data_IF_015271903592
#
_entry.id   IF_015271903592
#
_cell.length_a   1.000
_cell.length_b   1.000
_cell.length_c   1.000
_cell.angle_alpha   90.00
_cell.angle_beta   90.00
_cell.angle_gamma   90.00
#
_symmetry.space_group_name_H-M   'P 1'
#
loop_
_entity.id
_entity.type
_entity.pdbx_description
1 polymer ?
#
# COMPACT_ATOMS: atom_id res chain seq x y z
N UNK A 1 -18.11 3.56 -22.09
CA UNK A 1 -17.31 4.71 -21.92
C UNK A 1 -16.34 4.58 -21.16
N UNK A 2 -14.85 4.80 -21.70
CA UNK A 2 -13.45 4.59 -20.61
C UNK A 2 -14.19 6.47 -20.48
N UNK A 3 -13.87 6.64 -19.25
CA UNK A 3 -13.24 7.64 -18.89
C UNK A 3 -12.27 7.68 -18.81
N UNK A 4 -11.51 8.89 -19.86
CA UNK A 4 -9.94 8.94 -19.78
C UNK A 4 -9.86 10.07 -18.33
N UNK A 5 -9.35 9.92 -17.29
CA UNK A 5 -9.43 10.71 -16.51
C UNK A 5 -7.78 11.38 -16.78
N UNK A 6 -7.72 12.76 -17.01
CA UNK A 6 -6.48 13.65 -16.93
C UNK A 6 -5.73 13.55 -15.67
N UNK A 7 -4.76 12.18 -16.03
CA UNK A 7 -3.83 11.87 -14.76
C UNK A 7 -3.26 13.34 -13.95
N UNK A 8 -3.00 14.74 -14.55
CA UNK A 8 -2.76 15.98 -14.19
C UNK A 8 -3.43 16.55 -12.96
N UNK A 9 -4.31 15.76 -12.06
CA UNK A 9 -5.74 16.22 -11.37
C UNK A 9 -5.35 15.55 -10.13
N UNK A 10 -4.74 14.35 -9.97
CA UNK A 10 -3.99 13.11 -9.15
C UNK A 10 -2.74 13.70 -8.64
N UNK A 11 -2.48 14.06 -7.12
CA UNK A 11 -1.61 14.45 -6.29
C UNK A 11 -0.87 12.83 -6.16
N UNK A 12 0.90 12.67 -6.43
CA UNK A 12 0.63 11.68 -5.27
C UNK A 12 1.79 12.00 -4.00
N UNK A 13 1.25 11.74 -3.18
CA UNK A 13 1.68 12.35 -1.68
C UNK A 13 2.20 10.58 -0.79
N UNK A 14 3.42 11.06 -0.24
CA UNK A 14 4.00 9.74 0.30
C UNK A 14 3.17 10.70 2.21
N UNK A 15 2.95 9.69 2.67
CA UNK A 15 2.37 10.36 4.25
C UNK A 15 2.94 9.28 5.28
N UNK A 16 2.94 10.02 6.67
CA UNK A 16 3.59 8.77 7.59
C UNK A 16 2.84 8.78 8.33
N UNK A 17 1.56 9.76 8.67
CA UNK A 17 0.40 10.01 9.59
C UNK A 17 -0.70 10.84 9.12
N UNK A 18 -2.13 10.51 8.95
CA UNK A 18 -3.04 11.40 9.25
C UNK A 18 -2.86 13.10 9.39
N UNK A 19 -1.74 13.30 10.67
CA UNK A 19 -1.36 14.99 10.63
C UNK A 19 -0.30 15.74 9.60
N UNK A 20 0.58 14.52 9.30
CA UNK A 20 1.46 14.56 8.13
C UNK A 20 0.85 15.18 6.76
N UNK A 21 -0.31 13.84 6.32
CA UNK A 21 -1.02 13.95 5.21
C UNK A 21 -1.76 15.75 5.48
N UNK A 22 -2.56 16.22 6.93
CA UNK A 22 -2.94 17.60 7.02
C UNK A 22 -1.72 18.73 6.33
N UNK A 23 -0.74 18.32 6.90
CA UNK A 23 0.40 19.44 6.64
C UNK A 23 0.88 19.30 5.09
N UNK A 24 0.70 18.26 4.36
CA UNK A 24 0.74 18.30 3.21
C UNK A 24 -0.30 18.77 2.38
N UNK A 25 -1.20 18.30 2.46
CA UNK A 25 -2.53 18.85 1.63
C UNK A 25 -2.64 20.53 1.86
N UNK A 26 -2.27 20.88 2.85
CA UNK A 26 -2.00 22.24 3.10
C UNK A 26 -1.34 23.24 2.27
N UNK A 27 0.06 22.60 2.23
CA UNK A 27 1.17 23.11 1.59
C UNK A 27 1.03 22.90 -0.13
N UNK A 28 -0.46 22.30 -0.97
CA UNK A 28 -0.45 21.44 -1.77
C UNK A 28 -1.24 22.39 -2.07
N UNK A 29 -2.30 22.68 -1.15
CA UNK A 29 -3.61 23.65 -1.79
C UNK A 29 -3.25 25.38 -1.81
N UNK A 30 -2.41 25.73 -0.65
CA UNK A 30 -1.86 27.09 -1.21
C UNK A 30 -0.85 27.38 -2.08
N UNK A 31 0.61 26.27 -2.89
CA UNK A 31 0.96 26.59 -3.77
C UNK A 31 0.32 26.15 -5.10
N UNK A 32 -0.60 25.84 -5.22
CA UNK A 32 -1.68 25.62 -6.80
C UNK A 32 -2.23 26.78 -7.17
N UNK A 33 -2.78 26.87 -8.34
CA UNK A 33 -4.27 28.24 -8.44
C UNK A 33 -5.36 27.31 -8.57
N UNK A 34 -4.75 25.85 -8.95
CA UNK A 34 -6.04 25.12 -9.25
C UNK A 34 -6.27 23.92 -7.98
N UNK A 35 -7.09 23.73 -7.34
CA UNK A 35 -7.06 22.60 -6.20
C UNK A 35 -7.54 20.82 -7.03
N UNK A 36 -6.46 20.44 -6.62
CA UNK A 36 -6.53 19.11 -7.18
C UNK A 36 -7.55 18.29 -6.29
N UNK A 37 -8.68 17.52 -7.19
CA UNK A 37 -9.49 16.63 -6.88
C UNK A 37 -9.49 15.40 -6.20
N UNK A 38 -8.17 15.11 -6.69
CA UNK A 38 -7.52 13.76 -6.25
C UNK A 38 -6.23 13.01 -5.79
N UNK A 39 -6.23 12.24 -4.48
CA UNK A 39 -5.28 12.11 -4.14
C UNK A 39 -4.97 10.44 -4.42
N UNK A 40 -3.28 9.79 -4.37
CA UNK A 40 -2.81 9.06 -4.54
C UNK A 40 -1.86 8.65 -2.85
N UNK A 41 -2.24 8.27 -2.32
CA UNK A 41 -1.39 7.87 -1.18
C UNK A 41 -0.77 6.52 -0.61
N UNK A 42 0.95 7.19 -0.59
CA UNK A 42 1.35 5.91 0.01
C UNK A 42 2.03 6.37 1.74
N UNK A 43 1.12 5.35 2.08
CA UNK A 43 1.37 5.89 3.55
C UNK A 43 2.66 4.51 4.47
N UNK A 44 3.48 5.02 5.23
CA UNK A 44 4.56 5.19 5.86
C UNK A 44 4.29 4.95 7.08
N UNK A 45 3.33 4.40 7.88
CA UNK A 45 2.64 4.53 8.97
C UNK A 45 3.82 2.70 9.85
N UNK A 46 3.48 2.12 10.61
CA UNK A 46 4.12 1.26 11.58
C UNK A 46 2.79 0.17 11.82
N UNK A 47 1.66 0.69 11.82
CA UNK A 47 0.10 -0.22 11.80
C UNK A 47 -0.11 -0.60 10.55
N UNK A 48 0.18 0.50 9.38
CA UNK A 48 0.44 -0.23 7.91
C UNK A 48 1.51 -2.00 7.96
N UNK A 49 0.56 -2.49 7.23
CA UNK A 49 1.45 -3.78 7.13
C UNK A 49 1.86 -3.91 5.68
N UNK A 50 2.94 -4.27 4.97
CA UNK A 50 2.65 -5.29 3.93
C UNK A 50 3.34 -6.44 4.11
N UNK A 51 2.90 -7.59 3.47
CA UNK A 51 3.76 -8.94 3.85
C UNK A 51 3.08 -10.41 2.71
N UNK A 52 4.11 -10.70 2.27
CA UNK A 52 3.78 -12.09 1.30
C UNK A 52 3.05 -13.15 2.09
N UNK A 53 2.22 -13.41 1.57
CA UNK A 53 1.45 -14.97 1.71
C UNK A 53 1.85 -16.41 1.30
N UNK A 54 2.50 -17.14 1.51
CA UNK A 54 2.42 -18.48 0.74
C UNK A 54 1.17 -19.41 1.43
N UNK A 55 0.45 -19.69 1.02
CA UNK A 55 -0.87 -20.73 1.62
C UNK A 55 -1.02 -22.17 0.47
N UNK A 56 -0.79 -23.52 1.28
CA UNK A 56 -1.38 -24.19 0.58
C UNK A 56 -2.65 -25.23 0.92
N UNK A 57 -3.64 -25.81 0.22
CA UNK A 57 -4.34 -26.25 0.10
C UNK A 57 -5.52 -25.49 0.90
N UNK A 58 -5.62 -24.30 0.85
CA UNK A 58 -6.83 -23.45 0.42
C UNK A 58 -7.19 -23.09 -0.57
N UNK A 59 -8.43 -22.94 -1.02
CA UNK A 59 -9.37 -22.46 -2.07
C UNK A 59 -8.85 -20.75 -2.38
N UNK A 60 -9.39 -20.32 -3.42
CA UNK A 60 -8.79 -18.91 -3.51
C UNK A 60 -10.43 -18.31 -3.34
N UNK A 61 -11.24 -18.69 -3.06
CA UNK A 61 -12.33 -18.22 -2.26
C UNK A 61 -12.09 -17.38 -0.57
N UNK A 62 -11.56 -18.45 -0.15
CA UNK A 62 -11.76 -18.53 1.43
C UNK A 62 -10.28 -17.85 1.60
N UNK A 63 -9.01 -17.38 0.88
CA UNK A 63 -7.89 -17.02 0.82
C UNK A 63 -8.28 -15.29 1.49
N UNK A 64 -9.41 -14.42 1.63
CA UNK A 64 -9.50 -13.62 1.84
C UNK A 64 -9.25 -13.46 3.52
N UNK A 65 -10.70 -14.58 3.74
CA UNK A 65 -10.80 -14.99 5.30
C UNK A 65 -9.64 -15.55 5.91
N UNK A 66 -9.20 -16.47 5.71
CA UNK A 66 -7.66 -16.80 5.85
C UNK A 66 -6.54 -15.89 6.11
N UNK A 67 -6.25 -14.84 5.02
CA UNK A 67 -5.31 -13.77 5.75
C UNK A 67 -6.28 -12.69 6.27
N UNK A 68 -7.34 -12.35 6.59
CA UNK A 68 -7.66 -11.39 7.60
C UNK A 68 -7.71 -11.64 9.09
N UNK A 69 -7.72 -13.14 9.32
CA UNK A 69 -7.38 -13.76 10.21
C UNK A 69 -5.85 -13.59 10.92
N UNK A 70 -4.64 -13.78 10.13
CA UNK A 70 -3.59 -13.83 10.11
C UNK A 70 -3.16 -12.21 10.38
N UNK A 71 -3.50 -11.30 9.85
CA UNK A 71 -3.84 -9.67 9.90
C UNK A 71 -4.35 -9.35 11.32
N UNK A 72 -5.70 -10.13 11.81
CA UNK A 72 -6.23 -9.85 13.39
C UNK A 72 -5.56 -10.50 14.35
N UNK A 73 -4.60 -11.47 14.49
CA UNK A 73 -3.73 -11.82 15.11
C UNK A 73 -2.64 -11.39 15.20
N UNK A 74 -1.88 -10.47 14.22
CA UNK A 74 -0.83 -10.04 14.23
C UNK A 74 -1.02 -8.75 14.92
N UNK A 75 -2.09 -7.71 14.25
CA UNK A 75 -2.90 -6.47 14.77
C UNK A 75 -3.19 -6.54 16.29
N UNK A 76 -3.56 -7.99 16.86
CA UNK A 76 -4.01 -8.36 18.23
C UNK A 76 -5.33 -7.01 18.08
N UNK A 77 -6.16 -7.37 17.05
CA UNK A 77 -7.66 -6.84 16.96
C UNK A 77 -8.44 -7.56 16.30
N UNK A 78 -10.22 -6.88 16.54
CA UNK A 78 -10.98 -7.92 15.87
C UNK A 78 -11.19 -7.89 14.00
N UNK A 79 -11.29 -9.09 13.35
CA UNK A 79 -11.01 -8.68 11.95
C UNK A 79 -12.01 -8.11 11.20
N UNK A 80 -13.13 -7.76 12.07
CA UNK A 80 -13.83 -7.01 11.58
C UNK A 80 -13.36 -5.36 11.70
N UNK A 81 -12.52 -4.71 12.50
CA UNK A 81 -11.53 -3.82 12.52
C UNK A 81 -10.22 -3.29 11.58
N UNK A 82 -10.49 -4.56 10.82
CA UNK A 82 -9.29 -4.28 9.82
C UNK A 82 -9.45 -4.26 8.44
N UNK A 83 -8.88 -3.06 7.57
CA UNK A 83 -8.96 -2.87 6.25
C UNK A 83 -8.05 -3.75 5.94
N UNK A 84 -8.32 -4.71 4.68
CA UNK A 84 -6.81 -5.57 4.30
C UNK A 84 -7.48 -5.53 2.53
N UNK A 85 -6.68 -5.45 1.54
CA UNK A 85 -6.65 -5.79 0.15
C UNK A 85 -5.44 -7.03 -0.28
N UNK A 86 -5.23 -7.73 -1.43
CA UNK A 86 -4.04 -8.46 -1.66
C UNK A 86 -4.13 -9.29 -2.58
N UNK A 87 -2.82 -9.13 -3.34
CA UNK A 87 -2.87 -9.96 -4.72
C UNK A 87 -2.19 -10.88 -4.99
N UNK A 88 -2.66 -11.71 -5.89
CA UNK A 88 -2.44 -13.00 -6.39
C UNK A 88 -1.04 -13.15 -7.43
N UNK A 89 -0.22 -13.82 -7.04
CA UNK A 89 1.33 -13.38 -7.99
C UNK A 89 1.16 -15.12 -8.72
N UNK A 90 1.29 -16.05 -7.84
CA UNK A 90 1.24 -17.29 -8.56
C UNK A 90 0.10 -18.16 -7.47
N UNK A 91 -0.76 -19.00 -8.30
CA UNK A 91 -1.58 -19.72 -8.53
C UNK A 91 -1.52 -21.33 -8.87
N UNK A 92 -1.77 -22.30 -8.29
CA UNK A 92 -1.64 -23.65 -8.64
C UNK A 92 -2.60 -24.65 -8.04
N UNK A 93 -2.69 -25.68 -8.44
CA UNK A 93 -3.86 -27.07 -7.61
C UNK A 93 -3.29 -26.58 -6.06
N UNK A 94 -1.99 -27.10 -5.57
CA UNK A 94 -2.38 -26.94 -4.51
C UNK A 94 -1.62 -25.90 -3.56
N UNK A 95 -1.70 -24.67 -4.27
CA UNK A 95 -0.53 -23.81 -3.74
C UNK A 95 -0.71 -22.24 -4.18
N UNK A 96 -1.33 -21.19 -3.30
CA UNK A 96 -1.22 -19.64 -3.46
C UNK A 96 -0.40 -18.98 -3.25
N UNK A 97 0.04 -18.01 -3.64
CA UNK A 97 1.26 -16.94 -3.54
C UNK A 97 1.04 -15.70 -4.10
N UNK A 98 1.25 -14.16 -2.84
CA UNK A 98 0.57 -13.19 -3.08
C UNK A 98 1.37 -12.11 -2.03
N UNK A 99 0.78 -10.81 -2.35
CA UNK A 99 0.91 -9.73 -1.45
C UNK A 99 -0.20 -9.48 -0.61
N UNK A 100 -0.35 -9.13 0.11
CA UNK A 100 -1.42 -8.40 1.07
C UNK A 100 -1.00 -7.07 2.25
N UNK A 101 -1.69 -6.10 2.32
CA UNK A 101 -1.37 -4.95 2.66
C UNK A 101 -2.58 -5.01 4.03
N UNK A 102 -2.41 -4.42 5.34
CA UNK A 102 -3.39 -4.86 6.07
C UNK A 102 -3.41 -3.20 6.88
N UNK A 103 -4.09 -2.63 7.75
CA UNK A 103 -4.30 -1.87 8.51
C UNK A 103 -5.67 -1.65 9.61
N UNK A 104 -5.52 -1.00 10.80
CA UNK A 104 -6.73 -0.78 11.51
C UNK A 104 -7.49 0.11 10.72
N UNK A 105 -8.82 0.26 10.36
CA UNK A 105 -9.53 0.53 9.79
C UNK A 105 -10.26 1.90 10.43
N UNK A 106 -9.79 2.27 11.81
CA UNK A 106 -9.55 3.59 12.63
C UNK A 106 -8.77 4.12 11.69
N UNK A 107 -7.20 3.75 11.51
CA UNK A 107 -6.28 4.79 10.91
C UNK A 107 -6.79 4.76 9.35
N UNK A 108 -7.13 3.80 8.81
CA UNK A 108 -7.44 4.04 7.42
C UNK A 108 -8.71 5.31 7.13
N UNK A 109 -9.55 5.54 8.04
CA UNK A 109 -11.05 6.70 8.12
C UNK A 109 -10.28 7.75 9.01
N UNK A 110 -9.15 7.85 9.65
CA UNK A 110 -8.38 9.25 9.75
C UNK A 110 -7.79 9.82 8.53
N UNK A 111 -7.13 9.04 7.94
CA UNK A 111 -6.47 9.28 6.88
C UNK A 111 -7.87 10.03 5.66
N UNK A 112 -9.04 9.06 5.52
CA UNK A 112 -10.02 9.67 4.89
C UNK A 112 -10.80 11.19 5.13
N UNK A 113 -11.18 11.31 6.65
CA UNK A 113 -11.49 12.68 7.14
C UNK A 113 -11.15 13.33 7.00
N UNK A 114 -9.32 13.56 6.80
CA UNK A 114 -8.51 14.54 6.23
C UNK A 114 -8.45 14.80 5.09
N UNK A 115 -8.58 13.68 4.23
CA UNK A 115 -8.79 14.17 2.63
C UNK A 115 -10.32 14.50 2.50
N UNK A 116 -11.01 14.26 2.94
CA UNK A 116 -12.31 14.69 3.09
C UNK A 116 -12.71 16.36 3.82
N UNK A 117 -12.06 16.68 4.36
CA UNK A 117 -11.74 17.91 5.40
C UNK A 117 -11.12 18.90 3.97
N UNK A 118 -10.17 18.79 3.53
CA UNK A 118 -9.37 19.03 2.67
C UNK A 118 -10.29 19.27 1.26
N UNK A 119 -11.23 18.62 1.29
CA UNK A 119 -12.09 18.29 -0.06
C UNK A 119 -11.56 17.70 -1.59
N UNK A 120 -10.45 16.31 -1.33
CA UNK A 120 -9.80 15.72 -2.30
C UNK A 120 -10.80 14.11 -1.85
N UNK A 121 -10.75 14.20 -3.01
CA UNK A 121 -10.97 12.44 -2.82
C UNK A 121 -9.50 11.23 -3.14
N UNK A 122 -9.71 10.99 -2.29
CA UNK A 122 -8.55 9.59 -2.39
C UNK A 122 -8.84 8.45 -3.36
N UNK A 123 -8.22 8.49 -4.35
CA UNK A 123 -8.42 7.38 -5.36
C UNK A 123 -7.91 6.09 -5.12
N UNK A 124 -6.54 6.32 -4.33
CA UNK A 124 -5.34 5.20 -4.19
C UNK A 124 -4.62 5.42 -2.94
N UNK A 125 -5.14 4.12 -2.02
CA UNK A 125 -4.47 4.31 -0.96
C UNK A 125 -3.15 2.97 -0.69
N UNK A 126 -2.07 2.85 -0.64
CA UNK A 126 -1.37 2.02 -0.91
C UNK A 126 -0.18 2.37 0.73
N UNK A 127 1.30 1.09 0.35
CA UNK A 127 2.05 1.38 1.16
C UNK A 127 3.53 2.43 0.38
N UNK A 128 4.21 3.30 1.02
CA UNK A 128 4.86 4.06 0.51
C UNK A 128 5.78 2.81 -0.34
N UNK A 129 5.99 1.76 0.19
CA UNK A 129 6.99 0.69 -0.76
C UNK A 129 6.20 0.33 -1.90
N UNK A 130 5.21 0.18 -1.86
CA UNK A 130 4.74 -0.57 -3.04
C UNK A 130 4.54 0.27 -4.15
N UNK A 131 4.25 1.52 -3.72
CA UNK A 131 4.46 3.39 -4.31
C UNK A 131 5.75 3.53 -5.28
N UNK A 132 6.84 3.29 -4.30
CA UNK A 132 8.32 3.43 -4.95
C UNK A 132 8.22 2.28 -6.21
N UNK A 133 7.87 0.86 -5.03
CA UNK A 133 7.91 -0.03 -6.37
C UNK A 133 6.85 -0.06 -7.86
N UNK A 134 6.12 0.79 -8.05
CA UNK A 134 5.32 0.85 -8.92
C UNK A 134 6.22 1.69 -10.14
N UNK A 135 6.88 2.85 -9.55
CA UNK A 135 7.23 3.72 -10.39
C UNK A 135 8.71 3.63 -11.03
N UNK A 136 9.21 2.38 -10.35
CA UNK A 136 10.60 2.02 -10.89
C UNK A 136 10.15 0.75 -11.64
N UNK A 137 9.20 0.13 -11.46
CA UNK A 137 8.63 -0.64 -12.81
C UNK A 137 7.97 -0.62 -14.06
N UNK A 138 7.62 1.06 -13.88
CA UNK A 138 7.54 1.76 -15.49
C UNK A 138 8.89 2.29 -16.01
N UNK A 139 9.87 2.43 -15.27
CA UNK A 139 10.92 2.68 -15.72
C UNK A 139 12.46 1.76 -16.44
N UNK A 140 11.42 0.04 -16.38
CA UNK A 140 12.73 -0.42 -16.12
C UNK A 140 12.11 -1.33 -17.38
N UNK A 141 12.35 -1.78 -18.96
CA UNK A 141 12.46 -2.75 -19.55
C UNK A 141 12.79 -3.75 -18.69
N UNK A 142 11.83 -5.09 -19.16
CA UNK A 142 11.94 -6.17 -18.71
C UNK A 142 13.10 -7.19 -19.08
N UNK A 143 14.61 -6.61 -18.09
CA UNK A 143 15.91 -7.60 -17.99
C UNK A 143 15.39 -8.59 -16.20
N UNK A 144 16.15 -9.51 -16.58
CA UNK A 144 16.14 -10.90 -15.26
C UNK A 144 16.70 -9.67 -14.34
N UNK A 145 16.58 -8.92 -13.37
CA UNK A 145 17.22 -7.98 -12.79
C UNK A 145 16.74 -8.52 -11.19
N UNK A 146 17.68 -8.79 -10.54
CA UNK A 146 17.40 -8.96 -8.89
C UNK A 146 17.11 -7.64 -8.70
N UNK A 147 16.45 -7.32 -7.90
CA UNK A 147 15.99 -5.74 -7.67
C UNK A 147 15.94 -5.78 -5.94
N UNK A 148 17.14 -5.24 -5.00
CA UNK A 148 16.55 -5.02 -3.45
C UNK A 148 16.12 -3.66 -3.43
N UNK A 149 14.94 -3.72 -2.83
CA UNK A 149 14.80 -2.31 -2.24
C UNK A 149 14.74 -2.45 -0.36
N UNK A 150 15.75 -1.31 0.02
CA UNK A 150 15.86 -1.15 1.21
C UNK A 150 15.18 0.08 1.50
N UNK A 151 13.99 0.21 1.98
CA UNK A 151 13.36 1.67 2.69
C UNK A 151 13.62 1.54 4.48
N UNK A 152 13.91 2.85 4.55
CA UNK A 152 14.45 3.01 6.02
C UNK A 152 13.03 3.99 6.69
N UNK A 153 12.14 3.44 7.18
CA UNK A 153 10.92 4.12 7.86
C UNK A 153 11.31 4.49 8.91
N UNK A 154 10.84 5.83 9.14
CA UNK A 154 10.80 7.28 10.31
C UNK A 154 11.96 6.80 11.36
N UNK A 155 13.05 6.69 10.38
CA UNK A 155 14.57 6.55 11.70
C UNK A 155 14.15 5.41 12.49
N UNK A 156 13.53 4.46 12.36
CA UNK A 156 13.26 3.24 13.72
C UNK A 156 13.21 2.12 12.82
N UNK A 157 12.70 1.73 11.55
CA UNK A 157 12.50 0.64 10.56
C UNK A 157 12.97 0.19 9.47
N UNK A 158 13.67 -0.80 8.78
CA UNK A 158 14.67 -1.18 8.10
C UNK A 158 13.68 -2.25 7.20
N UNK A 159 12.76 -1.70 6.03
CA UNK A 159 12.46 -2.95 5.80
C UNK A 159 12.90 -3.35 4.34
N UNK A 160 13.65 -4.24 4.25
CA UNK A 160 14.74 -4.65 2.93
C UNK A 160 13.83 -6.01 2.31
N UNK A 161 13.31 -5.39 1.05
CA UNK A 161 12.95 -6.55 0.18
C UNK A 161 13.48 -6.80 -1.21
N UNK A 162 13.98 -8.44 -1.52
CA UNK A 162 14.21 -8.71 -2.49
C UNK A 162 13.42 -9.17 -3.62
N UNK A 163 13.65 -8.86 -5.06
CA UNK A 163 12.63 -9.05 -6.07
C UNK A 163 13.06 -9.42 -6.91
N UNK A 164 12.77 -10.99 -7.49
CA UNK A 164 13.23 -11.72 -9.01
C UNK A 164 12.63 -11.93 -9.55
N UNK A 165 12.68 -11.11 -11.21
CA UNK A 165 11.60 -11.41 -12.00
C UNK A 165 9.78 -11.44 -11.49
N UNK A 166 9.60 -9.94 -10.61
CA UNK A 166 8.19 -10.10 -10.05
C UNK A 166 8.04 -10.57 -8.78
N UNK A 167 8.85 -11.68 -8.97
CA UNK A 167 8.59 -12.54 -7.31
C UNK A 167 9.70 -11.51 -6.19
N UNK A 168 9.12 -11.56 -4.99
CA UNK A 168 9.75 -11.18 -4.13
C UNK A 168 10.60 -12.69 -3.54
N UNK A 169 11.80 -12.38 -3.46
CA UNK A 169 12.30 -13.58 -2.49
C UNK A 169 13.16 -13.47 -1.23
N UNK A 170 13.21 -12.20 -0.89
CA UNK A 170 12.93 -12.34 0.80
C UNK A 170 12.87 -10.99 1.15
N UNK A 171 12.20 -10.93 2.66
CA UNK A 171 12.17 -10.05 3.25
C UNK A 171 12.48 -9.73 4.79
N UNK A 172 13.20 -9.20 5.34
CA UNK A 172 13.66 -8.55 6.56
C UNK A 172 13.28 -7.20 6.94
N UNK A 173 12.77 -7.26 8.09
CA UNK A 173 12.37 -6.26 9.19
C UNK A 173 13.08 -6.10 10.33
N UNK A 174 13.47 -5.36 10.89
CA UNK A 174 14.23 -4.62 11.73
C UNK A 174 13.86 -3.17 12.10
#
# INVERSE_FOLDING_TARGET
MKLKFDIKDIIGLEVTSPQDLGEKLCSVIESRENLPSYAALGICDEKFMVDMFHVNDIELKDLRAHLKGICAEFLCLAEDDIEMDYQVLKSSEDSISGIYMCLPKTILNAYFDVCTEAGIIPVKITSSLLMSMESLSEDREEKHERISFIEFSNGKLIYLSVFQNKACELRANS
#
